data_IF_364858702642
#
_entry.id   IF_364858702642
#
_cell.length_a   1.000
_cell.length_b   1.000
_cell.length_c   1.000
_cell.angle_alpha   90.00
_cell.angle_beta   90.00
_cell.angle_gamma   90.00
#
_symmetry.space_group_name_H-M   'P 1'
#
loop_
_entity.id
_entity.type
_entity.pdbx_description
1 polymer ?
#
# COMPACT_ATOMS: atom_id res chain seq x y z
N UNK A 1 -0.14 24.62 13.94
CA UNK A 1 0.32 24.57 15.39
C UNK A 1 -0.85 24.48 16.30
N UNK A 2 -1.76 23.16 16.40
CA UNK A 2 -2.51 23.51 17.70
C UNK A 2 -3.22 21.74 17.69
N UNK A 3 -1.88 20.92 17.40
CA UNK A 3 -2.39 19.40 18.17
C UNK A 3 -1.67 19.22 19.10
N UNK A 4 -0.71 19.94 19.97
CA UNK A 4 0.04 20.12 20.93
C UNK A 4 -1.16 20.11 22.51
N UNK A 5 -2.08 20.56 22.39
CA UNK A 5 -2.79 21.03 23.71
C UNK A 5 -3.83 19.91 23.95
N UNK A 6 -3.98 18.55 23.64
CA UNK A 6 -5.25 18.14 23.91
C UNK A 6 -4.45 17.09 25.02
N UNK A 7 -3.42 16.72 25.18
CA UNK A 7 -2.98 15.94 25.98
C UNK A 7 -2.37 16.13 27.95
N UNK A 8 -3.00 17.23 27.85
CA UNK A 8 -2.47 18.26 29.34
C UNK A 8 -3.41 17.41 30.34
N UNK A 9 -4.80 17.23 30.10
CA UNK A 9 -6.35 17.62 31.14
C UNK A 9 -6.49 16.47 31.46
N UNK A 10 -5.52 14.74 31.52
CA UNK A 10 -6.23 13.81 32.36
C UNK A 10 -6.22 14.03 34.08
N UNK A 11 -7.57 14.02 34.41
CA UNK A 11 -7.67 13.93 36.13
C UNK A 11 -6.82 12.96 36.31
N UNK A 12 -6.37 12.74 37.83
CA UNK A 12 -5.32 11.41 37.99
C UNK A 12 -6.46 10.30 38.79
N UNK A 13 -6.16 9.37 37.87
CA UNK A 13 -6.99 7.82 38.84
C UNK A 13 -8.19 7.76 39.01
N UNK A 14 -9.32 7.89 37.89
CA UNK A 14 -10.52 6.99 37.71
C UNK A 14 -10.08 5.55 36.97
N UNK A 15 -10.55 4.80 37.50
CA UNK A 15 -11.03 3.59 36.72
C UNK A 15 -10.96 2.95 34.91
N UNK A 16 -10.01 3.38 34.30
CA UNK A 16 -10.33 2.86 33.18
C UNK A 16 -11.59 2.48 32.55
N UNK A 17 -12.36 2.27 32.48
CA UNK A 17 -13.94 1.63 32.55
C UNK A 17 -13.05 1.29 30.59
N UNK A 18 -12.96 0.15 30.72
CA UNK A 18 -12.56 -0.65 28.95
C UNK A 18 -13.55 0.02 28.16
N UNK A 19 -13.15 1.20 27.45
CA UNK A 19 -14.28 1.49 26.12
C UNK A 19 -14.56 0.38 25.37
N UNK A 20 -15.85 0.11 24.96
CA UNK A 20 -15.80 -0.64 24.03
C UNK A 20 -15.51 -0.31 22.40
N UNK A 21 -15.29 -0.68 21.27
CA UNK A 21 -15.39 -0.58 20.26
C UNK A 21 -16.00 0.02 19.40
N UNK A 22 -17.04 0.08 19.88
CA UNK A 22 -18.50 0.77 19.52
C UNK A 22 -18.43 1.90 20.30
N UNK A 23 -17.80 2.67 21.47
CA UNK A 23 -17.50 3.63 21.86
C UNK A 23 -16.94 4.23 21.18
N UNK A 24 -15.42 3.98 20.92
CA UNK A 24 -14.57 4.30 20.38
C UNK A 24 -15.01 4.80 19.03
N UNK A 25 -15.88 4.26 17.95
CA UNK A 25 -16.13 4.31 16.53
C UNK A 25 -17.27 5.26 16.76
N UNK A 26 -17.99 5.90 17.74
CA UNK A 26 -18.80 6.42 17.88
C UNK A 26 -18.49 7.83 18.22
N UNK A 27 -17.50 8.10 19.45
CA UNK A 27 -16.51 9.38 19.18
C UNK A 27 -15.74 9.20 17.94
N UNK A 28 -15.61 8.82 17.04
CA UNK A 28 -14.51 8.98 16.25
C UNK A 28 -15.46 9.64 15.17
N UNK A 29 -16.91 8.73 14.54
CA UNK A 29 -17.75 9.69 13.91
C UNK A 29 -18.07 10.81 14.48
N UNK A 30 -18.46 11.34 16.04
CA UNK A 30 -18.74 12.62 16.30
C UNK A 30 -17.05 13.66 16.12
N UNK A 31 -16.35 13.15 16.05
CA UNK A 31 -14.92 13.94 16.10
C UNK A 31 -14.93 14.17 14.53
N UNK A 32 -15.36 13.18 13.46
CA UNK A 32 -15.43 13.64 12.46
C UNK A 32 -16.50 14.53 11.76
N UNK A 33 -17.19 14.69 12.39
CA UNK A 33 -18.89 15.74 12.05
C UNK A 33 -18.01 17.24 12.56
N UNK A 34 -17.05 17.49 13.47
CA UNK A 34 -16.65 18.45 14.34
C UNK A 34 -15.21 19.02 13.07
N UNK A 35 -14.91 18.37 12.45
CA UNK A 35 -13.98 18.80 10.93
C UNK A 35 -14.63 19.92 10.08
N UNK A 36 -14.06 20.96 10.04
CA UNK A 36 -14.84 21.86 9.05
C UNK A 36 -14.82 21.21 7.68
N UNK A 37 -16.07 21.84 6.71
CA UNK A 37 -16.00 21.03 5.58
C UNK A 37 -14.73 21.81 4.77
N UNK A 38 -13.95 21.05 5.07
CA UNK A 38 -12.62 21.23 3.98
C UNK A 38 -11.89 20.09 3.49
N UNK A 39 -12.23 19.64 2.28
CA UNK A 39 -12.19 18.03 1.18
C UNK A 39 -10.74 18.04 2.33
N UNK A 40 -10.04 18.98 1.64
CA UNK A 40 -8.20 18.35 2.30
C UNK A 40 -8.03 17.95 3.92
N UNK A 41 -8.95 18.94 4.46
CA UNK A 41 -8.70 18.41 6.21
C UNK A 41 -9.51 17.13 6.29
N UNK A 42 -10.31 16.54 5.91
CA UNK A 42 -11.26 15.54 5.91
C UNK A 42 -10.06 14.61 4.86
N UNK A 43 -9.75 14.23 3.96
CA UNK A 43 -8.57 13.77 3.12
C UNK A 43 -7.30 13.47 3.70
N UNK A 44 -6.98 14.34 4.74
CA UNK A 44 -5.76 14.11 5.74
C UNK A 44 -6.34 13.47 6.50
N UNK A 45 -7.49 13.62 7.48
CA UNK A 45 -8.13 12.77 8.47
C UNK A 45 -8.17 10.94 7.81
N UNK A 46 -9.09 10.88 6.51
CA UNK A 46 -9.35 9.75 6.02
C UNK A 46 -8.00 8.84 5.92
N UNK A 47 -6.77 9.56 5.14
CA UNK A 47 -5.87 9.26 5.38
C UNK A 47 -5.04 8.45 6.50
N UNK A 48 -5.12 9.28 7.63
CA UNK A 48 -4.20 8.90 9.02
C UNK A 48 -4.73 8.23 9.45
N UNK A 49 -6.34 7.59 9.30
CA UNK A 49 -7.73 6.63 9.89
C UNK A 49 -7.24 5.46 9.39
N UNK A 50 -6.67 5.66 8.05
CA UNK A 50 -6.27 4.24 7.15
C UNK A 50 -4.76 3.92 7.43
N UNK A 51 -3.94 5.19 7.78
CA UNK A 51 -2.35 4.74 8.52
C UNK A 51 -2.80 3.89 9.64
N UNK A 52 -3.37 4.25 10.28
CA UNK A 52 -3.93 3.46 11.84
C UNK A 52 -4.79 1.84 11.69
N UNK A 53 -5.40 1.82 10.66
CA UNK A 53 -5.99 0.46 10.31
C UNK A 53 -5.23 -0.39 9.99
N UNK A 54 -4.18 0.02 9.25
CA UNK A 54 -3.51 -0.83 8.50
C UNK A 54 -2.27 -1.15 9.42
N UNK A 55 -2.30 -1.07 10.25
CA UNK A 55 -0.81 -1.29 11.58
C UNK A 55 -1.03 -2.68 11.89
N UNK A 56 -2.32 -3.12 11.68
CA UNK A 56 -2.85 -4.02 13.16
C UNK A 56 -1.98 -5.21 12.97
N UNK A 57 -1.09 -5.85 11.98
CA UNK A 57 -0.61 -6.98 11.71
C UNK A 57 0.93 -7.17 11.02
N UNK A 58 1.31 -6.14 10.41
CA UNK A 58 2.48 -6.07 9.69
C UNK A 58 3.28 -4.83 10.37
N UNK A 59 4.34 -5.07 11.05
CA UNK A 59 5.50 -4.09 10.97
C UNK A 59 6.24 -4.06 10.32
N UNK A 60 5.66 -3.35 9.35
CA UNK A 60 6.63 -2.78 8.00
C UNK A 60 7.13 -1.72 8.30
N UNK A 61 8.51 -1.63 7.99
CA UNK A 61 9.45 0.04 7.93
C UNK A 61 9.89 0.14 6.33
N UNK A 62 11.03 1.41 6.25
CA UNK A 62 11.28 1.69 4.97
C UNK A 62 10.79 1.49 3.83
N UNK A 63 11.07 0.65 2.85
CA UNK A 63 10.87 0.54 1.48
C UNK A 63 9.55 -0.42 1.37
N UNK A 64 9.46 -1.12 2.70
CA UNK A 64 8.40 -1.86 2.44
C UNK A 64 7.23 -1.41 2.52
N UNK A 65 7.49 -0.67 3.63
CA UNK A 65 6.32 0.75 4.02
C UNK A 65 5.93 1.53 3.02
N UNK A 66 6.72 1.96 1.83
CA UNK A 66 6.47 3.06 1.04
C UNK A 66 6.07 2.56 -0.04
N UNK A 67 6.17 0.94 -0.51
CA UNK A 67 5.42 0.16 -1.34
C UNK A 67 4.22 0.11 -0.58
N UNK A 68 3.88 -0.44 0.16
CA UNK A 68 2.47 -1.09 1.04
C UNK A 68 1.48 0.56 0.91
N UNK A 69 2.21 1.59 1.15
CA UNK A 69 1.54 3.02 1.35
C UNK A 69 0.96 2.97 -0.45
N UNK A 70 2.09 2.88 -1.21
CA UNK A 70 1.80 3.27 -3.23
C UNK A 70 0.65 2.09 -3.27
N UNK A 71 0.70 0.93 -2.54
CA UNK A 71 -0.11 -0.37 -3.31
C UNK A 71 -1.59 0.12 -2.77
N UNK A 72 -1.72 1.38 -1.84
CA UNK A 72 -3.26 1.79 -1.24
C UNK A 72 -3.66 2.88 -2.17
N UNK A 73 -2.69 3.67 -2.50
CA UNK A 73 -3.11 4.97 -3.36
C UNK A 73 -3.76 4.18 -4.65
N UNK A 74 -2.80 3.58 -5.37
CA UNK A 74 -3.50 2.74 -6.60
C UNK A 74 -4.83 1.95 -6.00
N UNK A 75 -5.26 1.41 -5.26
CA UNK A 75 -6.72 0.94 -5.10
C UNK A 75 -7.13 1.74 -5.15
N UNK A 76 -6.78 3.30 -5.03
CA UNK A 76 -8.28 4.57 -4.60
C UNK A 76 -8.21 4.75 -6.15
N UNK A 77 -7.61 4.20 -7.39
CA UNK A 77 -8.19 4.67 -8.75
C UNK A 77 -9.25 3.91 -9.25
N UNK A 78 -9.76 4.58 -9.77
CA UNK A 78 -10.98 4.20 -10.67
C UNK A 78 -11.23 4.07 -12.29
N UNK A 79 -12.12 3.92 -12.62
CA UNK A 79 -12.25 3.40 -14.15
C UNK A 79 -11.88 4.65 -14.47
N UNK A 80 -11.00 4.52 -15.86
CA UNK A 80 -10.76 5.90 -16.63
C UNK A 80 -9.61 6.84 -16.11
N UNK A 81 -8.76 6.21 -15.40
CA UNK A 81 -7.95 6.97 -14.55
C UNK A 81 -6.93 7.35 -15.23
N UNK A 82 -6.77 6.77 -15.86
CA UNK A 82 -5.50 6.87 -17.15
C UNK A 82 -6.26 6.95 -18.74
N UNK A 83 -7.41 7.65 -18.87
CA UNK A 83 -8.16 7.71 -19.74
C UNK A 83 -9.41 6.76 -20.26
N UNK A 84 -10.02 6.47 -21.13
CA UNK A 84 -12.00 5.64 -21.08
C UNK A 84 -11.50 4.15 -21.04
N UNK A 85 -9.97 3.89 -21.22
CA UNK A 85 -10.24 2.32 -21.31
C UNK A 85 -8.98 1.65 -20.11
N UNK A 86 -8.53 2.92 -19.21
CA UNK A 86 -7.89 2.35 -18.29
C UNK A 86 -8.95 1.64 -17.01
N UNK A 87 -8.31 0.22 -16.57
CA UNK A 87 -9.26 -0.22 -15.62
C UNK A 87 -8.57 -0.05 -14.42
N UNK A 88 -9.75 -0.39 -13.31
CA UNK A 88 -9.39 -0.42 -12.41
C UNK A 88 -8.52 -1.33 -11.62
N UNK A 89 -7.36 -0.75 -10.60
CA UNK A 89 -6.61 -2.23 -10.20
C UNK A 89 -7.23 -3.26 -9.83
N UNK A 90 -7.53 -4.19 -10.08
CA UNK A 90 -7.81 -5.57 -9.75
C UNK A 90 -8.03 -6.02 -8.13
N UNK A 91 -8.89 -6.19 -7.50
CA UNK A 91 -8.70 -6.39 -5.82
C UNK A 91 -7.46 -7.84 -5.61
N UNK A 92 -7.27 -8.34 -6.10
CA UNK A 92 -6.34 -9.53 -6.29
C UNK A 92 -5.52 -9.37 -6.44
N UNK A 93 -4.68 -8.46 -7.66
CA UNK A 93 -3.66 -7.92 -7.82
C UNK A 93 -3.31 -7.18 -6.80
N UNK A 94 -3.86 -6.49 -6.04
CA UNK A 94 -3.53 -5.56 -4.52
C UNK A 94 -3.62 -6.69 -3.46
N UNK A 95 -4.13 -7.79 -3.61
CA UNK A 95 -3.37 -8.60 -2.52
C UNK A 95 -2.65 -9.68 -2.99
N UNK A 96 -2.67 -9.79 -3.95
CA UNK A 96 -0.77 -10.49 -4.38
C UNK A 96 -0.13 -9.43 -3.82
N UNK A 97 0.19 -8.05 -4.34
CA UNK A 97 1.01 -7.57 -4.15
C UNK A 97 1.44 -7.10 -2.87
N UNK A 98 0.40 -7.10 -1.41
CA UNK A 98 0.34 -7.00 -0.29
C UNK A 98 0.97 -8.26 0.47
N UNK A 99 0.81 -9.35 0.03
CA UNK A 99 1.71 -10.87 0.10
C UNK A 99 2.95 -10.82 -0.47
N UNK A 100 3.34 -10.06 -1.68
CA UNK A 100 4.98 -9.66 -2.02
C UNK A 100 5.26 -8.71 -0.80
N UNK A 101 4.92 -7.93 -0.39
CA UNK A 101 5.63 -6.92 0.55
C UNK A 101 5.59 -7.74 1.60
N UNK A 102 4.34 -8.22 2.64
CA UNK A 102 4.53 -8.73 3.63
C UNK A 102 5.76 -10.12 3.68
N UNK A 103 5.89 -10.79 2.46
CA UNK A 103 6.93 -11.78 2.36
C UNK A 103 8.53 -11.60 2.37
N UNK A 104 8.92 -10.18 1.73
CA UNK A 104 10.12 -9.67 1.58
C UNK A 104 10.37 -8.31 2.92
N UNK A 105 11.57 -8.37 3.28
CA UNK A 105 12.47 -7.18 3.97
C UNK A 105 12.24 -5.92 3.38
N UNK A 106 12.41 -4.99 3.96
CA UNK A 106 12.79 -3.96 3.14
C UNK A 106 13.68 -3.46 2.24
N UNK A 107 14.85 -4.35 2.66
CA UNK A 107 15.87 -3.80 1.52
C UNK A 107 15.97 -4.66 0.67
N UNK A 108 14.66 -5.77 0.03
CA UNK A 108 14.45 -6.38 -1.16
C UNK A 108 13.51 -5.67 -1.77
N UNK A 109 12.46 -4.60 -1.35
CA UNK A 109 12.10 -3.10 -2.13
C UNK A 109 13.30 -2.15 -2.42
N UNK A 110 14.10 -2.01 -1.97
CA UNK A 110 14.92 -0.41 -2.06
C UNK A 110 15.59 -0.04 -3.78
N UNK A 111 15.27 -0.47 -4.45
CA UNK A 111 15.08 -0.83 -5.94
C UNK A 111 14.22 -0.23 -6.74
N UNK A 112 12.83 -0.59 -5.81
CA UNK A 112 11.97 -1.06 -6.57
C UNK A 112 10.93 -0.07 -6.48
N UNK A 113 10.34 0.84 -7.87
CA UNK A 113 8.47 1.83 -7.76
C UNK A 113 7.68 0.61 -8.01
N UNK A 114 6.43 0.93 -7.93
CA UNK A 114 5.25 0.34 -8.11
C UNK A 114 4.39 1.48 -9.41
N UNK A 115 3.46 1.07 -10.40
CA UNK A 115 2.91 2.11 -11.44
C UNK A 115 1.88 1.35 -11.66
N UNK A 116 0.84 1.72 -11.68
CA UNK A 116 -0.46 1.03 -12.16
C UNK A 116 -0.42 0.62 -13.88
N UNK A 117 -0.99 -0.43 -14.30
CA UNK A 117 -0.67 -0.79 -15.65
C UNK A 117 -2.38 -0.32 -16.10
N UNK A 118 -3.35 -0.41 -17.54
CA UNK A 118 -4.24 0.17 -17.74
C UNK A 118 -5.05 -1.11 -17.69
N UNK A 119 -4.69 -1.93 -17.43
CA UNK A 119 -5.11 -3.38 -17.92
C UNK A 119 -5.51 -3.65 -16.75
N UNK A 120 -5.48 -2.80 -15.51
CA UNK A 120 -5.98 -3.30 -14.27
C UNK A 120 -4.94 -4.27 -13.09
N UNK A 121 -3.61 -4.20 -13.77
CA UNK A 121 -2.19 -5.11 -12.95
C UNK A 121 -1.20 -4.07 -12.62
N UNK A 122 -0.41 -4.43 -11.69
CA UNK A 122 0.35 -3.64 -10.86
C UNK A 122 1.99 -3.89 -11.84
N UNK A 123 3.07 -2.93 -12.42
CA UNK A 123 4.10 -2.56 -13.20
C UNK A 123 4.56 -2.58 -11.20
N UNK A 124 5.75 -3.56 -11.42
CA UNK A 124 7.90 -2.93 -10.20
C UNK A 124 8.12 -2.67 -11.44
N UNK A 125 8.49 -1.64 -11.78
CA UNK A 125 9.57 -1.26 -11.84
C UNK A 125 11.51 -1.28 -11.01
N UNK A 126 12.63 -1.56 -11.77
CA UNK A 126 13.67 -1.04 -10.91
C UNK A 126 13.56 0.70 -11.16
N UNK A 127 14.29 1.30 -10.00
CA UNK A 127 14.84 2.57 -10.33
C UNK A 127 15.73 2.81 -11.26
N UNK A 128 16.89 1.76 -12.28
CA UNK A 128 17.40 1.95 -13.13
C UNK A 128 16.89 1.48 -14.27
N UNK A 129 15.15 1.47 -14.37
CA UNK A 129 14.73 0.66 -15.69
C UNK A 129 15.24 -0.46 -16.39
N UNK A 130 16.23 -1.18 -15.65
CA UNK A 130 16.27 -2.79 -16.50
C UNK A 130 15.90 -3.65 -16.20
N UNK A 131 14.51 -3.86 -15.27
CA UNK A 131 13.88 -5.00 -14.46
C UNK A 131 12.56 -4.27 -14.36
N UNK A 132 11.73 -5.27 -14.77
CA UNK A 132 10.19 -4.66 -14.30
C UNK A 132 9.31 -6.14 -13.99
N UNK A 133 8.61 -6.15 -13.59
CA UNK A 133 7.37 -7.41 -13.00
C UNK A 133 6.41 -6.55 -13.45
N UNK A 134 5.57 -7.63 -13.80
CA UNK A 134 4.03 -7.39 -14.02
C UNK A 134 3.09 -8.22 -12.71
N UNK A 135 2.56 -7.77 -11.75
CA UNK A 135 1.88 -8.34 -10.94
C UNK A 135 0.56 -8.66 -11.63
N UNK A 136 -0.39 -9.81 -11.79
CA UNK A 136 -1.67 -10.19 -12.18
C UNK A 136 -2.34 -11.27 -11.43
N UNK A 137 -3.77 -11.79 -11.29
CA UNK A 137 -4.57 -12.10 -10.31
C UNK A 137 -4.12 -13.09 -10.15
N UNK A 138 -3.48 -14.40 -11.17
CA UNK A 138 -2.60 -15.23 -10.89
C UNK A 138 -1.70 -15.94 -11.56
N UNK A 139 -1.27 -15.00 -11.65
CA UNK A 139 0.59 -14.84 -12.61
C UNK A 139 0.98 -13.72 -12.73
N UNK A 140 2.45 -14.17 -12.85
CA UNK A 140 3.35 -12.19 -13.10
C UNK A 140 3.74 -13.35 -13.91
N UNK A 141 4.50 -11.59 -14.55
CA UNK A 141 5.42 -11.91 -15.94
C UNK A 141 6.99 -10.87 -15.20
N UNK A 142 8.09 -11.08 -15.45
CA UNK A 142 9.00 -10.15 -15.81
C UNK A 142 10.24 -10.12 -16.93
N UNK A 143 11.22 -8.96 -17.09
CA UNK A 143 11.92 -9.01 -17.54
C UNK A 143 12.85 -8.12 -17.11
N UNK A 144 14.53 -8.62 -17.60
CA UNK A 144 14.88 -7.65 -17.17
C UNK A 144 16.33 -7.67 -18.56
N UNK A 145 17.11 -6.48 -18.15
CA UNK A 145 18.26 -6.56 -19.08
C UNK A 145 19.46 -6.71 -18.24
N UNK A 146 20.21 -7.75 -18.76
CA UNK A 146 21.51 -7.51 -18.24
C UNK A 146 23.24 -8.08 -18.69
N UNK A 147 23.89 -7.67 -18.71
CA UNK A 147 24.93 -7.65 -19.26
C UNK A 147 25.05 -7.41 -21.16
N UNK A 148 23.83 -6.75 -21.16
CA UNK A 148 23.30 -6.59 -22.63
C UNK A 148 22.06 -7.72 -23.19
N UNK A 149 22.23 -8.81 -22.41
CA UNK A 149 21.01 -9.81 -22.63
C UNK A 149 20.09 -9.24 -21.88
N UNK A 150 18.51 -9.73 -22.30
CA UNK A 150 17.60 -9.55 -22.09
C UNK A 150 16.90 -11.61 -21.41
N UNK A 151 16.54 -11.14 -20.06
CA UNK A 151 15.91 -12.65 -19.58
C UNK A 151 14.58 -11.70 -19.23
N UNK A 152 13.20 -13.48 -19.59
CA UNK A 152 12.22 -12.85 -19.49
C UNK A 152 11.51 -13.94 -19.05
N UNK A 153 10.15 -13.86 -18.28
CA UNK A 153 9.41 -14.94 -17.85
C UNK A 153 7.98 -14.66 -18.23
N UNK A 154 7.45 -15.29 -18.42
CA UNK A 154 5.60 -14.65 -19.14
C UNK A 154 4.85 -15.90 -18.25
N UNK A 155 3.48 -15.57 -17.68
CA UNK A 155 2.38 -15.99 -17.00
C UNK A 155 3.56 -16.94 -15.63
N UNK A 156 4.14 -16.68 -15.13
CA UNK A 156 4.78 -17.16 -14.03
C UNK A 156 3.31 -17.23 -13.30
N UNK A 157 3.24 -18.41 -12.69
CA UNK A 157 1.95 -18.92 -11.71
C UNK A 157 2.16 -18.32 -9.97
N UNK A 158 1.90 -16.87 -9.94
CA UNK A 158 2.11 -16.66 -8.37
C UNK A 158 1.89 -17.35 -7.27
N UNK A 159 3.08 -16.88 -6.66
CA UNK A 159 3.18 -17.01 -5.01
C UNK A 159 4.16 -15.76 -4.50
N UNK A 160 3.97 -15.40 -3.41
CA UNK A 160 4.30 -14.74 -2.63
C UNK A 160 6.18 -14.87 -2.55
N UNK A 161 6.36 -16.13 -2.26
CA UNK A 161 8.03 -16.74 -2.40
C UNK A 161 8.50 -16.61 -3.94
N UNK A 162 7.67 -17.62 -4.55
CA UNK A 162 8.16 -17.24 -6.26
C UNK A 162 8.44 -15.83 -6.78
N UNK A 163 7.51 -15.12 -6.68
CA UNK A 163 8.08 -13.30 -7.09
C UNK A 163 8.97 -12.78 -6.55
N UNK A 164 9.23 -12.70 -5.11
CA UNK A 164 10.60 -12.49 -4.40
C UNK A 164 11.40 -13.31 -4.66
N UNK A 165 11.56 -14.22 -4.95
CA UNK A 165 12.58 -15.03 -5.27
C UNK A 165 12.77 -14.53 -6.76
N UNK A 166 12.13 -13.99 -7.68
CA UNK A 166 12.13 -13.93 -8.70
C UNK A 166 13.07 -12.17 -8.63
N UNK A 167 12.36 -11.28 -7.87
CA UNK A 167 12.42 -9.93 -7.18
C UNK A 167 14.07 -9.76 -7.22
N UNK A 168 14.16 -10.43 -6.02
CA UNK A 168 15.71 -11.02 -5.79
C UNK A 168 16.68 -10.94 -6.92
N UNK A 169 16.66 -11.65 -7.55
CA UNK A 169 17.21 -12.44 -8.91
C UNK A 169 17.60 -11.10 -9.74
N UNK A 170 16.46 -10.33 -10.12
CA UNK A 170 16.57 -9.16 -10.71
C UNK A 170 16.73 -7.89 -10.00
N UNK A 171 17.11 -7.59 -9.12
CA UNK A 171 18.23 -6.38 -8.09
C UNK A 171 19.34 -6.27 -8.53
#
# INVERSE_FOLDING_TARGET
>A
MYFAHLIVSLPPKKKITTMTTIDLRMMLAQEIQNIPDSDQMLMKAINYIRSLTKHDDVNLTGDALRLWNRTAELAALTAGWDGAQALPMEKKVLQNMQRLIKAGKSTDFQQWVLFPDDNGTILMQSKDGKASISIGNNSYSFVCTKDGKADAGQNVKFSAASALKTLRALA
#
